data_IF_780448110840
#
_entry.id   IF_780448110840
#
_cell.length_a   1.000
_cell.length_b   1.000
_cell.length_c   1.000
_cell.angle_alpha   90.00
_cell.angle_beta   90.00
_cell.angle_gamma   90.00
#
_symmetry.space_group_name_H-M   'P 1'
#
loop_
_entity.id
_entity.type
_entity.pdbx_description
1 polymer ?
#
# COMPACT_ATOMS: atom_id res chain seq x y z
N UNK A 1 -0.32 27.81 -20.24
CA UNK A 1 -1.16 28.31 -21.19
C UNK A 1 -1.72 29.42 -20.59
N UNK A 2 -1.79 29.83 -19.69
CA UNK A 2 -2.90 30.88 -18.95
C UNK A 2 -2.04 32.18 -18.92
N UNK A 3 -0.55 32.26 -18.55
CA UNK A 3 0.47 33.24 -18.88
C UNK A 3 0.67 33.59 -20.21
N UNK A 4 0.75 32.54 -21.37
CA UNK A 4 0.33 33.27 -22.93
C UNK A 4 -0.86 33.86 -23.19
N UNK A 5 -1.79 32.95 -22.81
CA UNK A 5 -3.10 34.14 -23.21
C UNK A 5 -2.92 35.17 -22.77
N UNK A 6 -2.64 35.66 -21.60
CA UNK A 6 -2.53 37.21 -20.99
C UNK A 6 -1.79 37.83 -21.58
N UNK A 7 -0.34 37.25 -22.26
CA UNK A 7 0.42 38.12 -23.06
C UNK A 7 0.22 38.59 -24.01
N UNK A 8 -0.98 38.01 -24.99
CA UNK A 8 -1.37 37.96 -26.07
C UNK A 8 -2.57 38.74 -26.04
N UNK A 9 -3.30 38.60 -24.48
CA UNK A 9 -4.22 40.04 -24.70
C UNK A 9 -3.75 41.08 -24.53
N UNK A 10 -2.82 41.30 -23.88
CA UNK A 10 -1.71 42.32 -23.58
C UNK A 10 -1.00 43.11 -24.93
N UNK A 11 -0.38 41.97 -25.99
CA UNK A 11 -0.08 42.46 -26.88
C UNK A 11 -1.22 43.03 -28.06
N UNK A 12 -2.38 42.18 -28.61
CA UNK A 12 -3.22 42.75 -29.07
C UNK A 12 -4.22 44.23 -28.71
N UNK A 13 -3.82 44.80 -27.33
CA UNK A 13 -4.11 46.14 -27.73
C UNK A 13 -3.41 47.06 -28.32
N UNK A 14 -1.98 46.75 -28.58
CA UNK A 14 -0.97 47.65 -29.07
C UNK A 14 -0.78 47.02 -30.57
N UNK A 15 -1.67 45.97 -31.31
CA UNK A 15 -1.86 45.56 -32.88
C UNK A 15 -2.42 46.07 -33.58
N UNK A 16 -1.98 46.26 -34.77
CA UNK A 16 -2.92 46.31 -35.55
C UNK A 16 -3.10 45.37 -37.17
N UNK A 17 -3.91 45.18 -37.61
CA UNK A 17 -3.84 44.79 -39.58
C UNK A 17 -3.63 43.24 -39.09
N UNK A 18 -3.21 42.67 -40.18
CA UNK A 18 -2.79 41.43 -40.35
C UNK A 18 -2.20 40.63 -38.95
N UNK A 19 -1.25 41.44 -38.45
CA UNK A 19 -0.56 41.26 -37.13
C UNK A 19 -2.03 40.70 -36.11
N UNK A 20 -2.91 41.86 -35.83
CA UNK A 20 -3.86 41.68 -34.96
C UNK A 20 -4.62 40.12 -34.95
N UNK A 21 -4.64 39.62 -37.10
CA UNK A 21 -5.89 38.54 -37.07
C UNK A 21 -5.06 37.31 -36.49
N UNK A 22 -3.51 37.27 -36.64
CA UNK A 22 -2.65 36.51 -36.14
C UNK A 22 -2.66 35.74 -35.01
N UNK A 23 -2.74 37.26 -33.80
CA UNK A 23 -2.72 36.94 -32.74
C UNK A 23 -4.10 36.08 -32.31
N UNK A 24 -5.60 37.41 -32.73
CA UNK A 24 -6.50 36.56 -32.30
C UNK A 24 -6.37 35.35 -32.68
N UNK A 25 -6.68 34.19 -33.96
CA UNK A 25 -6.37 33.17 -34.39
C UNK A 25 -5.53 32.36 -33.40
N UNK A 26 -4.36 33.02 -32.65
CA UNK A 26 -3.53 31.91 -32.12
C UNK A 26 -4.18 31.89 -30.26
N UNK A 27 -5.04 33.26 -29.58
CA UNK A 27 -5.55 33.10 -28.64
C UNK A 27 -7.01 32.35 -28.83
N UNK A 28 -7.77 32.60 -29.51
CA UNK A 28 -8.79 31.79 -29.84
C UNK A 28 -8.53 30.06 -29.88
N UNK A 29 -7.67 29.19 -30.17
CA UNK A 29 -6.65 28.57 -30.50
C UNK A 29 -6.27 27.62 -28.94
N UNK A 30 -6.12 28.88 -28.69
CA UNK A 30 -5.54 28.55 -26.94
C UNK A 30 -6.49 28.75 -25.59
N UNK A 31 -7.15 29.42 -25.87
CA UNK A 31 -8.70 29.68 -25.07
C UNK A 31 -9.40 28.61 -25.49
N UNK A 32 -9.73 28.15 -26.38
CA UNK A 32 -10.42 26.77 -26.49
C UNK A 32 -9.37 25.05 -26.30
N UNK A 33 -8.20 25.51 -26.34
CA UNK A 33 -7.79 23.87 -25.68
C UNK A 33 -7.34 24.56 -24.56
N UNK A 34 -7.15 25.60 -23.31
CA UNK A 34 -7.71 25.75 -22.45
C UNK A 34 -9.06 24.92 -21.68
N UNK A 35 -10.35 25.45 -22.20
CA UNK A 35 -11.35 25.07 -22.25
C UNK A 35 -11.43 23.48 -21.99
N UNK A 36 -10.96 23.26 -23.32
CA UNK A 36 -10.46 21.18 -23.50
C UNK A 36 -9.98 20.55 -22.30
N UNK A 37 -9.06 21.18 -21.69
CA UNK A 37 -8.37 20.72 -20.19
C UNK A 37 -8.64 20.85 -19.37
N UNK A 38 -9.99 21.65 -18.95
CA UNK A 38 -10.52 22.10 -17.46
C UNK A 38 -9.80 23.57 -17.31
N UNK A 39 -9.01 24.03 -17.74
CA UNK A 39 -8.07 25.02 -17.50
C UNK A 39 -8.58 26.20 -16.22
N UNK A 40 -9.84 26.30 -16.35
CA UNK A 40 -10.73 27.45 -15.61
C UNK A 40 -10.40 26.42 -14.02
N UNK A 41 -11.08 25.19 -14.26
CA UNK A 41 -11.15 24.43 -12.66
C UNK A 41 -9.42 23.83 -11.93
N UNK A 42 -8.57 23.98 -12.90
CA UNK A 42 -7.45 23.66 -12.40
C UNK A 42 -7.19 23.83 -11.07
N UNK A 43 -6.98 25.52 -10.46
CA UNK A 43 -6.71 26.34 -9.35
C UNK A 43 -7.58 25.20 -8.02
N UNK A 44 -8.92 25.32 -8.35
CA UNK A 44 -9.88 24.51 -6.96
C UNK A 44 -9.41 23.08 -7.33
N UNK A 45 -9.47 22.22 -8.13
CA UNK A 45 -8.59 20.82 -8.12
C UNK A 45 -7.14 20.53 -7.09
N UNK A 46 -6.38 21.43 -7.48
CA UNK A 46 -4.94 21.86 -6.98
C UNK A 46 -5.35 22.02 -5.55
N UNK A 47 -6.24 22.92 -5.18
CA UNK A 47 -6.59 22.99 -3.96
C UNK A 47 -7.52 22.28 -2.98
N UNK A 48 -7.94 21.69 -3.82
CA UNK A 48 -8.70 19.99 -3.44
C UNK A 48 -7.76 18.91 -2.98
N UNK A 49 -6.81 19.00 -3.75
CA UNK A 49 -6.05 17.68 -4.08
C UNK A 49 -4.94 18.18 -2.70
N UNK A 50 -4.34 19.43 -2.16
CA UNK A 50 -3.85 19.78 -1.67
C UNK A 50 -4.50 19.81 -0.27
N UNK A 51 -5.46 20.21 -0.01
CA UNK A 51 -6.59 20.30 1.40
C UNK A 51 -6.81 18.98 1.90
N UNK A 52 -7.39 17.66 0.89
CA UNK A 52 -7.29 16.46 0.97
C UNK A 52 -6.07 15.87 1.35
N UNK A 53 -4.96 16.34 0.95
CA UNK A 53 -3.78 15.54 1.87
C UNK A 53 -3.29 16.30 3.03
N UNK A 54 -3.75 16.62 3.53
CA UNK A 54 -3.68 17.86 4.68
C UNK A 54 -3.07 18.66 4.63
N UNK A 55 -3.06 19.78 3.75
CA UNK A 55 -1.78 20.86 3.49
C UNK A 55 -3.26 21.75 3.40
N UNK A 56 -2.84 23.04 4.63
CA UNK A 56 -3.46 24.15 4.81
C UNK A 56 -2.93 24.96 3.58
N UNK A 57 -3.82 26.35 3.50
CA UNK A 57 -3.77 27.42 2.30
C UNK A 57 -2.12 27.89 2.67
N UNK A 58 -1.94 28.40 3.86
CA UNK A 58 -0.36 29.23 4.69
C UNK A 58 0.61 27.71 4.08
N UNK A 59 0.22 26.86 3.75
CA UNK A 59 1.50 26.10 3.12
C UNK A 59 1.58 25.97 1.53
N UNK A 60 0.78 26.37 0.64
CA UNK A 60 0.77 26.49 -0.52
C UNK A 60 2.07 27.35 -0.84
N UNK A 61 2.60 28.37 -0.21
CA UNK A 61 3.49 29.29 -0.58
C UNK A 61 5.16 28.64 -0.08
N UNK A 62 5.07 27.92 0.33
CA UNK A 62 5.84 27.64 1.18
C UNK A 62 7.36 27.16 0.23
N UNK A 63 8.41 27.41 1.35
CA UNK A 63 9.33 26.55 -0.14
C UNK A 63 9.56 24.97 0.48
N UNK A 64 9.69 24.07 -0.63
CA UNK A 64 9.92 22.51 -0.60
C UNK A 64 11.12 22.27 0.00
N UNK A 65 11.98 23.00 0.36
CA UNK A 65 13.14 22.55 1.04
C UNK A 65 12.77 22.36 2.90
N UNK A 66 11.88 23.17 3.16
CA UNK A 66 11.28 23.81 4.17
C UNK A 66 10.42 22.52 5.13
N UNK A 67 9.93 21.63 3.98
CA UNK A 67 8.76 20.60 4.48
C UNK A 67 9.34 19.74 5.19
N UNK A 68 8.69 18.61 5.74
CA UNK A 68 9.39 17.67 6.23
C UNK A 68 9.39 16.20 5.32
N UNK A 69 10.14 15.52 5.72
CA UNK A 69 10.29 14.06 4.39
C UNK A 69 8.64 13.94 4.21
N UNK A 70 7.83 13.69 5.16
CA UNK A 70 6.44 13.01 4.91
C UNK A 70 5.62 14.40 4.05
N UNK A 71 5.68 15.26 4.44
CA UNK A 71 4.55 16.82 3.43
C UNK A 71 5.74 16.77 1.85
N UNK A 72 7.06 16.42 1.72
CA UNK A 72 7.59 16.19 0.81
C UNK A 72 7.05 14.75 -0.41
N UNK A 73 6.87 13.75 0.04
CA UNK A 73 6.64 12.81 -0.07
C UNK A 73 4.92 13.16 -0.53
N UNK A 74 3.87 13.67 0.56
CA UNK A 74 2.65 14.41 0.16
C UNK A 74 2.16 15.16 -1.13
N UNK A 75 3.04 15.96 -0.76
CA UNK A 75 3.36 17.03 -2.24
C UNK A 75 3.96 15.97 -3.87
N UNK A 76 4.43 15.14 -3.51
CA UNK A 76 5.09 14.39 -4.58
C UNK A 76 3.27 13.41 -5.41
N UNK A 77 2.86 12.84 -3.86
CA UNK A 77 1.56 12.29 -4.20
C UNK A 77 0.55 13.05 -4.68
N UNK A 78 0.48 14.44 -4.19
CA UNK A 78 -0.61 15.47 -5.09
C UNK A 78 -0.28 15.65 -6.42
N UNK A 79 1.36 16.35 -7.01
CA UNK A 79 1.62 15.88 -8.05
C UNK A 79 1.52 15.02 -8.94
N UNK A 80 1.27 13.64 -8.50
CA UNK A 80 0.93 12.89 -9.48
C UNK A 80 -0.22 12.60 -9.51
N UNK A 81 -1.34 12.51 -8.37
CA UNK A 81 -2.61 13.00 -8.81
C UNK A 81 -3.49 13.67 -9.53
N UNK A 82 -2.41 15.24 -9.67
CA UNK A 82 -3.58 15.91 -10.28
C UNK A 82 -3.11 16.24 -11.87
N UNK A 83 -1.46 14.93 -12.04
CA UNK A 83 -1.40 14.62 -13.59
C UNK A 83 -2.08 13.47 -14.35
N UNK A 84 -3.33 12.87 -13.71
CA UNK A 84 -4.41 12.08 -14.09
C UNK A 84 -3.50 11.17 -15.00
N UNK A 85 -2.70 10.46 -14.63
CA UNK A 85 -2.19 9.46 -15.61
C UNK A 85 -3.39 8.46 -15.88
N UNK A 86 -3.50 7.68 -17.10
CA UNK A 86 -4.24 6.43 -17.39
C UNK A 86 -4.21 4.97 -16.16
N UNK A 87 -2.94 4.98 -15.53
CA UNK A 87 -2.48 4.17 -14.62
C UNK A 87 -1.42 4.85 -13.40
N UNK A 88 -2.09 4.69 -12.54
CA UNK A 88 -1.39 4.45 -11.38
C UNK A 88 -0.73 3.81 -10.72
N UNK A 89 0.27 3.73 -10.13
CA UNK A 89 1.36 3.11 -9.28
C UNK A 89 1.82 3.10 -7.94
N UNK A 90 1.00 2.98 -7.23
CA UNK A 90 1.25 3.73 -5.73
C UNK A 90 1.83 2.56 -4.52
N UNK A 91 3.49 2.89 -4.26
CA UNK A 91 4.07 2.17 -3.16
C UNK A 91 3.72 2.56 -1.92
N UNK A 92 2.87 1.91 -0.76
CA UNK A 92 2.88 2.29 0.07
C UNK A 92 2.09 4.11 0.49
N UNK A 93 0.91 4.66 0.01
CA UNK A 93 0.77 5.63 -0.27
C UNK A 93 -0.10 6.10 0.81
N UNK A 94 -0.30 5.61 2.10
CA UNK A 94 -0.80 6.08 3.43
C UNK A 94 -0.23 6.17 4.22
N UNK A 95 1.43 6.40 3.86
CA UNK A 95 2.42 6.52 5.10
C UNK A 95 2.87 7.81 5.25
N UNK A 96 2.72 8.42 6.05
CA UNK A 96 2.42 9.88 6.66
C UNK A 96 1.68 10.52 6.43
N UNK A 97 0.13 10.00 5.94
CA UNK A 97 -1.21 10.42 5.94
C UNK A 97 -1.68 10.03 7.22
N UNK A 98 -2.00 11.38 7.74
CA UNK A 98 -3.49 11.38 9.02
C UNK A 98 -4.91 10.78 8.82
N UNK A 99 -5.46 10.37 9.43
CA UNK A 99 -6.79 9.45 9.49
C UNK A 99 -7.39 10.41 8.41
N UNK A 100 -7.29 11.95 8.33
CA UNK A 100 -8.37 12.20 7.23
C UNK A 100 -8.17 12.47 6.06
N UNK A 101 -6.67 12.81 5.96
CA UNK A 101 -5.88 12.28 4.17
C UNK A 101 -6.29 11.00 3.78
N UNK A 102 -6.35 9.83 5.03
CA UNK A 102 -6.25 8.52 4.00
C UNK A 102 -7.96 8.56 3.94
N UNK A 103 -8.83 8.71 4.54
CA UNK A 103 -10.27 8.51 4.20
C UNK A 103 -10.36 9.46 2.69
N UNK A 104 -9.89 10.52 2.65
CA UNK A 104 -10.17 11.77 1.37
C UNK A 104 -9.43 10.85 0.54
N UNK A 105 -8.11 9.99 0.18
CA UNK A 105 -7.64 9.39 -0.47
C UNK A 105 -8.23 8.01 -1.00
N UNK A 106 -9.06 7.16 0.12
CA UNK A 106 -9.68 6.56 0.11
C UNK A 106 -10.70 6.66 -1.37
N UNK A 107 -11.68 7.59 -1.12
CA UNK A 107 -12.52 8.15 -1.49
C UNK A 107 -12.25 8.62 -3.16
N UNK A 108 -11.09 9.11 -3.05
CA UNK A 108 -10.11 10.31 -4.40
C UNK A 108 -10.14 8.56 -5.07
N UNK A 109 -9.75 7.32 -4.71
CA UNK A 109 -8.54 6.45 -5.69
C UNK A 109 -10.18 5.66 -6.12
N UNK A 110 -11.58 5.32 -5.55
CA UNK A 110 -12.35 4.96 -5.53
C UNK A 110 -13.18 5.68 -7.04
N UNK A 111 -13.08 7.25 -6.80
CA UNK A 111 -13.82 7.63 -8.28
C UNK A 111 -12.66 7.76 -9.18
N UNK A 112 -11.82 7.09 -9.07
CA UNK A 112 -10.26 7.34 -10.07
C UNK A 112 -10.91 6.43 -11.31
N UNK A 113 -10.90 7.27 -12.34
CA UNK A 113 -11.12 7.35 -13.82
C UNK A 113 -10.19 5.91 -14.37
N UNK A 114 -8.98 6.08 -13.98
CA UNK A 114 -8.02 4.72 -14.99
C UNK A 114 -7.50 3.79 -13.86
N UNK A 115 -6.85 3.06 -14.16
CA UNK A 115 -6.50 1.84 -13.36
C UNK A 115 -5.45 2.40 -12.31
N UNK A 116 -6.04 1.47 -10.83
CA UNK A 116 -4.58 1.73 -10.00
C UNK A 116 -3.88 0.61 -9.14
N UNK A 117 -2.97 0.70 -9.59
CA UNK A 117 -2.36 -0.38 -8.39
C UNK A 117 -1.41 -0.18 -7.39
N UNK A 118 -1.74 -1.36 -6.38
CA UNK A 118 -1.35 -0.19 -4.81
C UNK A 118 -0.86 -1.64 -4.26
N UNK A 119 0.12 -1.04 -3.82
CA UNK A 119 0.81 -1.68 -2.83
C UNK A 119 0.76 -1.47 -1.34
N UNK A 120 -0.08 -1.83 -0.59
CA UNK A 120 -0.02 -1.58 0.68
C UNK A 120 -0.29 -2.32 1.90
N UNK A 121 0.24 -2.58 3.02
CA UNK A 121 0.09 -3.30 4.86
C UNK A 121 -1.02 -2.81 5.07
N UNK A 122 -1.95 -1.87 4.77
CA UNK A 122 -2.85 -1.49 5.54
C UNK A 122 -3.96 -2.19 4.96
N UNK A 123 -4.35 -3.14 5.77
CA UNK A 123 -5.92 -4.05 5.30
C UNK A 123 -7.05 -3.32 5.54
N UNK A 124 -7.03 -2.47 6.07
CA UNK A 124 -8.31 -1.42 6.12
C UNK A 124 -8.65 -0.45 4.89
N UNK A 125 -7.80 0.02 4.57
CA UNK A 125 -7.76 0.78 3.45
C UNK A 125 -7.18 -0.26 2.03
N UNK A 126 -6.65 -1.18 1.92
CA UNK A 126 -6.90 -2.32 0.79
C UNK A 126 -8.19 -2.51 0.42
N UNK A 127 -9.29 -3.03 1.70
CA UNK A 127 -10.43 -3.40 1.75
C UNK A 127 -11.43 -2.29 0.92
N UNK A 128 -11.22 -1.31 1.03
CA UNK A 128 -12.07 -0.28 0.99
C UNK A 128 -11.79 0.25 -0.25
N UNK A 129 -10.74 0.10 -1.32
CA UNK A 129 -10.35 0.43 -2.56
C UNK A 129 -10.18 -0.08 -3.67
N UNK A 130 -9.38 -1.61 -2.92
CA UNK A 130 -9.22 -3.05 -4.32
C UNK A 130 -10.24 -3.69 -4.54
N UNK A 131 -10.75 -3.76 -5.66
CA UNK A 131 -11.26 -4.88 -6.19
C UNK A 131 -10.87 -6.32 -6.60
N UNK A 132 -9.25 -6.45 -6.79
CA UNK A 132 -8.66 -6.98 -7.26
C UNK A 132 -7.07 -7.12 -6.61
N UNK A 133 -7.12 -8.37 -5.98
CA UNK A 133 -5.67 -8.41 -5.44
C UNK A 133 -5.01 -9.71 -5.56
N UNK A 134 -4.06 -9.21 -5.77
CA UNK A 134 -2.54 -10.13 -6.68
C UNK A 134 -1.12 -10.26 -5.34
N UNK A 135 -1.91 -11.25 -4.95
CA UNK A 135 -0.77 -12.08 -4.11
C UNK A 135 0.52 -12.63 -4.52
N UNK A 136 1.66 -12.42 -3.89
CA UNK A 136 2.91 -12.75 -4.27
C UNK A 136 3.39 -13.69 -3.32
N UNK A 137 3.46 -14.90 -3.50
CA UNK A 137 4.07 -15.94 -2.40
C UNK A 137 4.58 -16.66 -2.81
N UNK A 138 6.58 -16.96 -2.21
CA UNK A 138 7.37 -18.16 -2.78
C UNK A 138 7.35 -18.07 -4.06
N UNK A 139 7.44 -16.70 -4.63
CA UNK A 139 7.93 -16.49 -6.05
C UNK A 139 6.51 -16.79 -7.29
N UNK A 140 5.18 -17.24 -6.42
CA UNK A 140 4.02 -17.59 -7.87
C UNK A 140 3.32 -16.39 -7.69
N UNK A 141 2.81 -16.10 -8.54
CA UNK A 141 1.56 -14.96 -8.83
C UNK A 141 0.00 -16.04 -8.30
N UNK A 142 -0.60 -15.31 -7.54
CA UNK A 142 -1.95 -15.49 -7.71
C UNK A 142 -3.20 -14.25 -7.50
N UNK A 143 -3.88 -14.35 -8.27
CA UNK A 143 -5.02 -13.89 -8.21
C UNK A 143 -6.53 -14.02 -7.83
N UNK A 144 -6.91 -12.67 -6.84
CA UNK A 144 -8.31 -13.02 -6.49
C UNK A 144 -8.85 -11.76 -7.02
N UNK A 145 -10.42 -12.07 -7.07
CA UNK A 145 -11.52 -11.19 -7.26
C UNK A 145 -12.04 -10.75 -6.05
N UNK A 146 -12.49 -9.39 -5.79
CA UNK A 146 -13.01 -8.79 -4.95
C UNK A 146 -11.87 -8.13 -3.91
N UNK A 147 -12.31 -7.88 -2.54
CA UNK A 147 -12.03 -7.07 -1.93
C UNK A 147 -10.54 -7.88 -0.75
N UNK A 148 -9.70 -7.11 0.05
CA UNK A 148 -9.10 -7.47 0.99
C UNK A 148 -10.04 -9.07 1.88
N UNK A 149 -10.83 -8.56 2.52
CA UNK A 149 -11.06 -9.51 3.30
C UNK A 149 -11.74 -10.76 2.66
N UNK A 150 -11.91 -10.93 1.40
CA UNK A 150 -12.65 -11.72 0.90
C UNK A 150 -11.48 -12.47 -0.09
N UNK A 151 -10.20 -11.94 -0.49
CA UNK A 151 -8.99 -12.46 -0.30
C UNK A 151 -8.36 -13.49 0.48
N UNK A 152 -8.62 -12.51 1.97
CA UNK A 152 -8.15 -13.37 3.25
C UNK A 152 -9.09 -14.46 3.54
N UNK A 153 -10.25 -14.42 3.55
CA UNK A 153 -11.09 -15.80 3.58
C UNK A 153 -10.97 -16.91 2.64
N UNK A 154 -10.67 -16.71 1.71
CA UNK A 154 -10.17 -17.12 0.16
C UNK A 154 -9.36 -18.11 0.69
N UNK A 155 -7.95 -17.36 0.70
CA UNK A 155 -6.88 -17.76 1.00
C UNK A 155 -6.61 -18.78 2.52
N UNK A 156 -7.64 -18.62 3.50
CA UNK A 156 -7.43 -19.48 4.60
C UNK A 156 -7.92 -20.62 4.37
N UNK A 157 -9.24 -20.77 3.70
CA UNK A 157 -10.09 -21.96 3.03
C UNK A 157 -9.01 -22.96 2.25
N UNK A 158 -8.20 -22.45 1.30
CA UNK A 158 -7.26 -23.29 0.47
C UNK A 158 -6.54 -23.57 1.53
N UNK A 159 -5.73 -22.88 2.01
CA UNK A 159 -4.78 -23.40 3.20
C UNK A 159 -5.15 -24.52 4.13
N UNK A 160 -6.68 -24.05 4.70
CA UNK A 160 -7.04 -25.79 5.61
C UNK A 160 -7.15 -26.62 4.91
N UNK A 161 -7.64 -26.60 3.28
CA UNK A 161 -7.94 -27.56 2.60
C UNK A 161 -7.04 -28.25 1.86
N UNK A 162 -5.55 -27.65 1.53
CA UNK A 162 -4.26 -28.16 1.81
C UNK A 162 -3.65 -29.02 2.84
N UNK A 163 -3.70 -28.56 3.92
CA UNK A 163 -3.17 -28.89 5.10
C UNK A 163 -4.03 -30.48 5.42
N UNK A 164 -5.05 -30.42 5.32
CA UNK A 164 -6.15 -31.49 5.58
C UNK A 164 -6.06 -32.58 4.76
N UNK A 165 -5.57 -32.37 3.36
CA UNK A 165 -5.13 -32.89 2.21
C UNK A 165 -4.09 -33.88 2.60
N UNK A 166 -3.05 -32.67 2.89
CA UNK A 166 -1.91 -33.15 3.37
C UNK A 166 -1.62 -34.03 4.59
N UNK A 167 -2.55 -33.77 5.62
CA UNK A 167 -2.69 -34.70 6.55
C UNK A 167 -3.24 -36.12 6.63
N UNK A 168 -4.23 -36.28 5.68
CA UNK A 168 -5.20 -37.21 5.09
C UNK A 168 -3.58 -38.39 4.49
N UNK A 169 -3.15 -37.88 3.72
CA UNK A 169 -2.10 -38.57 2.61
C UNK A 169 -0.76 -39.27 3.62
N UNK A 170 -0.40 -38.40 4.78
CA UNK A 170 0.34 -38.66 5.62
C UNK A 170 -0.32 -39.97 6.71
N UNK A 171 -1.53 -39.54 6.87
CA UNK A 171 -2.24 -40.76 7.91
C UNK A 171 -2.16 -42.05 7.01
N UNK A 172 -2.38 -41.94 5.22
CA UNK A 172 -2.26 -43.27 4.30
C UNK A 172 -1.07 -43.34 4.53
N UNK A 173 -0.32 -42.63 3.92
CA UNK A 173 1.58 -43.33 4.11
C UNK A 173 1.89 -44.27 5.42
N UNK A 174 1.35 -43.02 6.35
CA UNK A 174 1.58 -44.58 7.89
C UNK A 174 0.85 -45.64 7.97
N UNK A 175 -0.33 -45.76 7.65
CA UNK A 175 -0.99 -46.99 7.72
C UNK A 175 -0.43 -48.01 6.58
N UNK A 176 0.23 -47.92 5.27
CA UNK A 176 0.72 -48.56 4.11
C UNK A 176 1.95 -48.48 5.07
N UNK A 177 2.57 -48.44 5.52
CA UNK A 177 4.06 -48.34 6.13
C UNK A 177 4.13 -49.12 6.97
N UNK A 178 2.87 -48.87 8.15
CA UNK A 178 2.75 -50.16 9.29
C UNK A 178 1.67 -51.59 8.62
N UNK A 179 1.29 -51.56 7.82
CA UNK A 179 1.05 -52.66 6.95
C UNK A 179 2.24 -53.51 5.86
N UNK A 180 2.91 -52.49 5.68
CA UNK A 180 4.50 -53.45 4.96
C UNK A 180 4.75 -53.68 6.07
N UNK A 181 5.34 -53.25 7.29
CA UNK A 181 5.86 -53.42 8.36
C UNK A 181 5.45 -55.18 9.10
N UNK A 182 4.39 -54.74 9.42
CA UNK A 182 3.35 -55.90 10.01
C UNK A 182 3.56 -57.39 8.90
N UNK A 183 3.79 -57.49 7.43
CA UNK A 183 3.52 -58.44 5.91
C UNK A 183 4.87 -58.97 5.90
N UNK A 184 5.70 -58.09 6.48
CA UNK A 184 7.49 -58.42 6.53
C UNK A 184 7.41 -58.71 7.83
N UNK A 185 7.08 -58.76 8.90
CA UNK A 185 7.19 -59.62 10.16
C UNK A 185 6.64 -60.75 10.29
N UNK A 186 5.96 -61.35 9.37
CA UNK A 186 5.17 -62.87 9.14
C UNK A 186 5.96 -64.00 8.83
N UNK A 187 7.16 -63.52 8.33
CA UNK A 187 8.20 -64.17 7.15
C UNK A 187 7.99 -65.26 6.25
N UNK A 188 6.94 -65.11 5.84
CA UNK A 188 6.21 -65.92 4.97
C UNK A 188 6.10 -65.64 3.37
N UNK A 189 7.28 -66.21 2.78
CA UNK A 189 7.74 -65.73 0.95
C UNK A 189 6.21 -64.80 0.17
N UNK A 190 4.92 -65.33 0.39
CA UNK A 190 4.08 -64.84 -0.17
C UNK A 190 3.66 -63.24 0.91
N UNK A 191 3.96 -63.05 2.08
CA UNK A 191 3.90 -62.41 2.68
C UNK A 191 4.97 -61.07 1.73
N UNK A 192 6.30 -61.55 1.97
CA UNK A 192 7.59 -61.15 1.65
C UNK A 192 7.17 -59.82 0.13
N UNK A 193 6.64 -61.15 -0.80
CA UNK A 193 6.34 -60.70 -2.20
C UNK A 193 5.25 -59.37 -2.27
N UNK A 194 4.46 -59.74 -0.85
CA UNK A 194 2.95 -58.25 -0.80
C UNK A 194 3.23 -57.69 -0.53
N UNK A 195 4.69 -57.68 0.22
CA UNK A 195 5.18 -56.15 1.04
C UNK A 195 5.95 -55.34 0.42
N UNK A 196 6.71 -56.00 -0.32
CA UNK A 196 7.59 -55.69 -1.97
C UNK A 196 6.67 -54.65 -2.99
N UNK A 197 6.02 -55.20 -3.34
CA UNK A 197 4.78 -54.66 -4.03
C UNK A 197 4.27 -53.74 -3.78
N UNK A 198 3.75 -53.47 -2.02
CA UNK A 198 3.53 -52.62 -2.08
C UNK A 198 4.27 -51.47 -1.57
N UNK A 199 5.41 -51.34 -1.12
CA UNK A 199 6.25 -50.42 -0.88
C UNK A 199 7.12 -49.91 -2.58
N UNK A 200 6.97 -51.07 -4.14
CA UNK A 200 7.10 -49.99 -4.94
C UNK A 200 6.12 -49.06 -5.22
N UNK A 201 4.93 -49.42 -4.61
CA UNK A 201 4.04 -48.35 -4.67
C UNK A 201 3.79 -46.78 -4.13
N UNK A 202 4.49 -47.60 -3.05
CA UNK A 202 4.61 -46.22 -1.81
C UNK A 202 5.46 -45.38 -2.59
N UNK A 203 6.35 -45.58 -3.10
CA UNK A 203 7.91 -44.88 -3.39
C UNK A 203 7.16 -44.00 -4.97
N UNK A 204 6.03 -44.64 -5.50
CA UNK A 204 5.62 -43.66 -6.32
C UNK A 204 4.76 -42.73 -6.27
N UNK A 205 3.76 -42.62 -4.73
CA UNK A 205 3.34 -41.63 -4.53
C UNK A 205 4.54 -40.34 -4.35
N UNK A 206 3.61 -39.19 -5.23
CA UNK A 206 4.09 -38.28 -5.18
C UNK A 206 3.35 -37.48 -3.64
N UNK A 207 4.62 -37.40 -2.42
CA UNK A 207 4.44 -36.75 -1.53
C UNK A 207 3.76 -35.57 -1.92
N UNK A 208 3.11 -34.55 -1.17
CA UNK A 208 2.49 -33.46 -0.81
C UNK A 208 3.29 -32.91 0.19
N UNK A 209 4.46 -31.29 0.17
CA UNK A 209 5.29 -30.58 0.46
C UNK A 209 3.96 -30.32 1.73
N UNK A 210 4.49 -30.52 3.18
CA UNK A 210 4.10 -30.02 4.29
C UNK A 210 3.56 -28.05 3.73
N UNK A 211 2.53 -27.48 3.77
CA UNK A 211 2.18 -26.21 3.53
C UNK A 211 2.50 -25.76 4.25
N UNK A 212 3.54 -24.20 4.22
CA UNK A 212 4.31 -23.56 4.90
C UNK A 212 3.07 -22.85 6.28
N UNK A 213 3.98 -23.48 7.11
CA UNK A 213 3.22 -22.78 8.59
C UNK A 213 3.91 -20.87 8.63
N UNK A 214 2.67 -20.18 8.11
CA UNK A 214 2.95 -18.82 8.20
C UNK A 214 3.19 -18.82 10.15
N UNK A 215 4.25 -18.53 10.69
CA UNK A 215 4.21 -18.23 11.94
C UNK A 215 3.47 -16.91 11.95
N UNK A 216 2.79 -16.47 11.89
CA UNK A 216 2.41 -14.71 12.41
C UNK A 216 2.76 -14.16 13.67
N UNK A 217 3.41 -15.16 13.96
CA UNK A 217 4.32 -14.49 15.86
C UNK A 217 5.74 -14.46 14.82
N UNK A 218 5.92 -13.16 14.28
CA UNK A 218 7.50 -13.01 14.59
C UNK A 218 7.99 -12.77 16.44
N UNK A 219 8.78 -13.59 17.02
CA UNK A 219 8.99 -13.29 17.96
C UNK A 219 10.23 -12.52 18.17
N UNK A 220 9.84 -11.23 17.85
CA UNK A 220 10.79 -10.30 18.43
C UNK A 220 10.74 -9.74 19.85
N UNK A 221 12.13 -10.34 20.95
CA UNK A 221 12.09 -9.70 21.89
C UNK A 221 13.11 -9.39 22.09
N UNK A 222 12.44 -7.42 22.34
CA UNK A 222 13.37 -6.33 22.64
C UNK A 222 13.88 -6.22 24.11
N UNK A 223 14.82 -6.74 24.54
CA UNK A 223 15.39 -6.51 26.05
C UNK A 223 16.80 -5.54 26.05
N UNK A 224 16.28 -4.65 26.98
CA UNK A 224 16.94 -3.18 27.55
C UNK A 224 18.58 -4.28 27.59
N UNK A 225 19.43 -3.81 26.84
CA UNK A 225 20.60 -3.85 27.24
C UNK A 225 21.31 -3.37 28.59
N UNK A 226 20.56 -2.51 29.66
CA UNK A 226 20.81 -2.27 31.19
C UNK A 226 19.47 -1.53 31.39
N UNK A 227 19.45 -2.04 32.50
CA UNK A 227 18.31 -1.67 33.30
C UNK A 227 18.50 -0.08 33.87
N UNK A 228 17.43 0.92 33.31
CA UNK A 228 17.64 2.19 33.42
C UNK A 228 17.11 2.46 35.16
N UNK A 229 16.85 3.37 36.13
CA UNK A 229 16.84 3.91 37.34
C UNK A 229 15.17 4.19 36.78
N UNK A 230 14.43 4.70 38.12
CA UNK A 230 12.95 4.63 38.24
C UNK A 230 12.62 5.83 37.26
N UNK A 231 13.22 6.80 37.27
CA UNK A 231 13.03 8.16 36.95
C UNK A 231 13.68 8.19 35.71
N UNK A 232 13.05 8.17 33.95
CA UNK A 232 13.90 8.17 33.24
C UNK A 232 14.04 9.21 32.81
N UNK A 233 12.89 10.23 32.38
CA UNK A 233 12.92 11.66 32.17
C UNK A 233 11.67 12.65 32.59
N UNK A 234 12.65 13.91 32.95
CA UNK A 234 11.65 14.85 33.53
C UNK A 234 11.88 16.03 32.72
N UNK A 235 10.75 16.91 32.32
CA UNK A 235 10.78 17.50 31.06
C UNK A 235 9.92 18.63 31.99
N UNK A 236 10.39 19.76 31.95
CA UNK A 236 9.88 21.15 32.97
C UNK A 236 9.47 22.17 32.01
N UNK A 237 8.33 22.59 31.61
CA UNK A 237 8.23 23.95 30.64
C UNK A 237 8.54 23.99 29.19
N UNK A 238 9.05 22.80 29.11
CA UNK A 238 9.39 22.81 27.76
C UNK A 238 8.63 23.30 26.62
N UNK A 239 9.19 24.45 26.04
CA UNK A 239 8.45 25.16 24.31
C UNK A 239 9.67 24.76 23.52
N UNK A 240 8.65 24.85 22.26
CA UNK A 240 9.52 25.19 21.11
C UNK A 240 8.52 26.08 19.97
N UNK A 241 9.34 26.50 18.95
CA UNK A 241 9.36 27.67 18.48
C UNK A 241 10.21 27.44 16.74
N UNK A 242 9.56 27.95 15.71
CA UNK A 242 10.11 28.41 15.00
C UNK A 242 9.33 29.75 14.28
N UNK A 243 10.61 29.99 13.83
CA UNK A 243 9.72 31.99 13.40
C UNK A 243 8.55 31.44 12.75
N UNK A 244 7.54 32.07 13.05
CA UNK A 244 6.07 32.56 12.91
C UNK A 244 4.96 31.17 13.29
N UNK A 245 5.80 30.15 13.59
CA UNK A 245 5.31 28.77 14.44
C UNK A 245 5.18 28.46 15.46
N UNK A 246 4.51 28.08 16.74
CA UNK A 246 4.90 27.91 17.64
C UNK A 246 4.50 26.68 17.58
N UNK A 247 4.95 25.38 18.03
CA UNK A 247 4.78 23.89 17.71
C UNK A 247 4.60 23.97 19.17
N UNK A 248 4.88 23.98 20.40
CA UNK A 248 4.27 23.89 22.01
C UNK A 248 4.75 24.72 22.83
N UNK A 249 4.06 25.02 24.02
CA UNK A 249 4.69 25.56 24.99
C UNK A 249 4.10 25.00 26.23
N UNK A 250 5.19 25.22 27.40
CA UNK A 250 4.78 24.77 28.98
C UNK A 250 4.71 23.15 29.02
N UNK A 251 4.98 22.71 28.06
CA UNK A 251 4.80 21.01 28.41
C UNK A 251 6.27 20.36 29.59
N UNK A 252 5.40 20.09 30.30
CA UNK A 252 5.83 19.16 31.89
C UNK A 252 5.35 17.72 31.76
N UNK A 253 6.01 17.12 31.84
CA UNK A 253 6.31 15.55 31.97
C UNK A 253 7.11 15.00 32.67
N UNK A 254 6.69 13.33 33.22
CA UNK A 254 7.99 13.06 33.82
C UNK A 254 7.34 11.30 32.61
N UNK A 255 8.40 10.62 32.43
CA UNK A 255 8.40 9.09 32.01
C UNK A 255 8.95 8.40 33.17
N UNK A 256 8.42 7.41 33.85
CA UNK A 256 9.34 6.28 34.73
C UNK A 256 9.47 5.20 33.40
N UNK A 257 10.23 4.34 34.42
CA UNK A 257 10.66 3.05 34.14
C UNK A 257 9.41 2.31 33.59
N UNK A 258 9.55 1.63 32.57
CA UNK A 258 8.47 0.69 31.87
C UNK A 258 6.86 1.53 31.11
N UNK A 259 6.87 2.63 31.38
CA UNK A 259 5.55 3.74 30.91
C UNK A 259 6.38 3.71 29.82
N UNK A 260 4.72 3.60 28.79
CA UNK A 260 4.73 3.70 27.24
C UNK A 260 3.79 4.76 26.67
#
# INVERSE_FOLDING_TARGET
>A
METRMRTIEKEMKHTEGPALEALMNTYTRLTHEFELQNGYAYKSELTGVLKGLGFSEEDFTKQIETLSGGQKTRVALGKLLISKPDVLLLDEPTNHLDMESIAWLETYLLNYPGAVLLVSHDRYFLDKVVTKVVEIEAGVLRTYSGNYSAFALKKAQLRDAQYKAYLNQQREIKHQEAVIAKLKSFNREKSIKRAESREKMLDKVQRLDKPQELSDQMRLSLEPRFISGNDVLSVKELSKSFPGQKLFSGISFEIKRGER
#
